data_IF_516836523902
#
_entry.id   IF_516836523902
#
_cell.length_a   1.000
_cell.length_b   1.000
_cell.length_c   1.000
_cell.angle_alpha   90.00
_cell.angle_beta   90.00
_cell.angle_gamma   90.00
#
_symmetry.space_group_name_H-M   'P 1'
#
loop_
_entity.id
_entity.type
_entity.pdbx_description
1 polymer ?
#
# COMPACT_ATOMS: atom_id res chain seq x y z
N UNK A 1 9.26 9.33 4.52
CA UNK A 1 8.25 8.61 3.22
C UNK A 1 6.77 8.45 3.73
N UNK A 2 5.55 8.21 2.62
CA UNK A 2 4.46 7.71 3.08
C UNK A 2 4.28 6.88 1.50
N UNK A 3 3.52 5.56 2.31
CA UNK A 3 3.16 4.61 2.03
C UNK A 3 1.65 4.46 2.62
N UNK A 4 1.04 3.67 0.85
CA UNK A 4 -0.42 3.70 0.97
C UNK A 4 0.03 1.79 0.45
N UNK A 5 -0.96 1.26 1.63
CA UNK A 5 -1.35 -0.34 1.42
C UNK A 5 -2.57 -0.51 0.75
N UNK A 6 -3.25 -1.20 -0.07
CA UNK A 6 -4.00 -1.82 -0.45
C UNK A 6 -4.35 -2.95 -0.53
N UNK A 7 -5.25 -3.54 0.03
CA UNK A 7 -5.31 -5.43 0.19
C UNK A 7 -4.77 -6.11 1.63
N UNK A 8 -4.45 -7.19 1.68
CA UNK A 8 -3.85 -8.14 2.65
C UNK A 8 -4.96 -8.28 3.44
N UNK A 9 -4.75 -8.45 4.45
CA UNK A 9 -6.38 -9.20 5.50
C UNK A 9 -6.09 -8.28 6.61
N UNK A 10 -7.12 -7.98 7.51
CA UNK A 10 -7.94 -6.98 8.44
C UNK A 10 -7.13 -7.27 9.50
N UNK A 11 -6.85 -8.38 10.10
CA UNK A 11 -5.93 -8.77 11.19
C UNK A 11 -4.36 -8.66 11.28
N UNK A 12 -3.83 -8.20 9.74
CA UNK A 12 -2.53 -8.10 9.37
C UNK A 12 -2.42 -6.50 9.68
N UNK A 13 -3.49 -5.36 9.46
CA UNK A 13 -3.49 -3.83 9.60
C UNK A 13 -2.21 -3.31 10.29
N UNK A 14 -2.51 -3.71 11.84
CA UNK A 14 -1.48 -3.28 12.43
C UNK A 14 -0.09 -3.67 12.41
N UNK A 15 0.17 -5.22 11.80
CA UNK A 15 1.42 -5.32 11.67
C UNK A 15 1.76 -4.61 10.52
N UNK A 16 0.99 -4.28 9.93
CA UNK A 16 1.73 -3.71 7.97
C UNK A 16 1.90 -1.86 8.61
N UNK A 17 1.33 -1.89 9.26
CA UNK A 17 1.65 0.09 9.34
C UNK A 17 2.84 -0.28 10.66
N UNK A 18 3.51 -1.12 11.32
CA UNK A 18 4.12 -1.22 12.26
C UNK A 18 5.56 -1.82 11.73
N UNK A 19 5.41 -2.98 10.30
CA UNK A 19 6.41 -2.66 9.69
C UNK A 19 7.12 -1.44 9.32
N UNK A 20 6.13 -0.96 7.98
CA UNK A 20 6.38 0.69 7.50
C UNK A 20 7.18 1.62 8.50
N UNK A 21 6.60 1.66 10.20
CA UNK A 21 7.15 2.28 10.65
C UNK A 21 8.39 1.76 11.13
N UNK A 22 8.95 0.20 11.18
CA UNK A 22 10.14 -0.26 11.18
C UNK A 22 11.34 0.95 9.76
N UNK A 23 10.73 0.92 9.11
CA UNK A 23 11.32 1.71 7.90
C UNK A 23 10.93 3.38 7.94
N UNK A 24 10.86 3.80 9.11
CA UNK A 24 10.40 5.14 9.25
C UNK A 24 9.09 5.88 8.31
N UNK A 25 8.60 5.05 8.18
CA UNK A 25 7.66 5.33 6.74
C UNK A 25 6.48 5.28 7.29
N UNK A 26 5.43 6.91 6.86
CA UNK A 26 4.28 6.68 7.24
C UNK A 26 3.20 5.92 6.41
N UNK A 27 2.10 5.26 7.16
CA UNK A 27 1.56 4.23 6.65
C UNK A 27 -0.17 4.51 6.56
N UNK A 28 -0.96 4.41 5.38
CA UNK A 28 -2.25 4.18 5.45
C UNK A 28 -2.58 2.58 4.82
N UNK A 29 -3.55 2.12 5.58
CA UNK A 29 -3.50 0.63 5.04
C UNK A 29 -5.21 0.38 4.64
N UNK A 30 -5.38 -0.36 3.16
CA UNK A 30 -7.04 -0.21 2.83
C UNK A 30 -6.96 -1.78 2.66
N UNK A 31 -7.67 -2.63 3.64
CA UNK A 31 -7.87 -4.08 3.29
C UNK A 31 -9.38 -4.14 2.38
N UNK A 32 -10.58 -3.44 2.58
CA UNK A 32 -11.29 -2.72 1.96
C UNK A 32 -11.94 -1.36 1.38
N UNK A 33 -12.85 -1.76 0.53
CA UNK A 33 -13.43 -0.68 -0.14
C UNK A 33 -13.85 0.60 1.30
N UNK A 34 -13.53 1.59 1.12
CA UNK A 34 -14.34 2.40 1.92
C UNK A 34 -15.05 3.72 1.14
N UNK A 35 -15.87 4.47 1.82
CA UNK A 35 -16.65 5.45 1.60
C UNK A 35 -15.52 6.72 0.96
N UNK A 36 -15.26 7.02 -0.15
CA UNK A 36 -14.38 8.61 -0.64
C UNK A 36 -12.97 7.37 -0.84
N UNK A 37 -12.52 6.33 -1.12
CA UNK A 37 -11.65 5.53 -1.37
C UNK A 37 -10.62 6.04 -1.91
N UNK A 38 -11.49 6.40 -3.53
CA UNK A 38 -9.86 7.10 -4.28
C UNK A 38 -9.42 8.55 -3.66
N UNK A 39 -10.20 8.87 -2.95
CA UNK A 39 -10.12 10.61 -2.85
C UNK A 39 -9.21 10.13 -1.73
N UNK A 40 -9.40 9.03 -1.04
CA UNK A 40 -8.33 8.87 0.53
C UNK A 40 -6.91 8.02 0.04
N UNK A 41 -6.22 7.76 -1.20
CA UNK A 41 -5.36 7.93 -1.87
C UNK A 41 -4.60 8.63 -1.41
N UNK A 42 -4.72 9.91 -2.54
CA UNK A 42 -3.86 11.09 -2.21
C UNK A 42 -2.62 10.66 -2.69
N UNK A 43 -1.58 11.37 -2.98
CA UNK A 43 -0.39 11.43 -3.19
C UNK A 43 0.66 10.50 -2.72
N UNK A 44 1.00 9.32 -2.24
CA UNK A 44 1.38 8.55 -1.44
C UNK A 44 3.20 8.57 -2.40
N UNK A 45 4.19 8.56 -1.90
CA UNK A 45 5.60 8.27 -1.89
C UNK A 45 5.14 6.67 -3.20
N UNK A 46 4.75 5.83 -2.30
CA UNK A 46 4.53 4.30 -2.53
C UNK A 46 3.32 3.43 -2.40
N UNK A 47 2.84 3.25 -3.59
CA UNK A 47 1.19 2.29 -3.31
C UNK A 47 1.73 0.94 -3.78
N UNK A 48 1.62 0.31 -2.87
CA UNK A 48 1.31 -1.33 -2.76
C UNK A 48 0.25 -1.32 -2.97
N UNK A 49 -0.02 -2.92 -4.14
CA UNK A 49 -1.24 -3.15 -4.11
C UNK A 49 -1.11 -4.98 -4.06
N UNK A 50 -1.72 -5.12 -3.30
CA UNK A 50 -1.78 -6.81 -2.44
C UNK A 50 -2.95 -7.12 -3.62
N UNK A 51 -3.01 -7.78 -4.94
CA UNK A 51 -3.54 -8.09 -6.05
C UNK A 51 -4.43 -9.64 -5.20
N UNK A 52 -3.36 -10.20 -4.82
CA UNK A 52 -4.75 -11.73 -4.73
C UNK A 52 -5.99 -12.05 -3.46
N UNK A 53 -5.66 -10.65 -3.15
CA UNK A 53 -6.48 -9.97 -1.67
C UNK A 53 -7.72 -8.83 -2.02
N UNK A 54 -7.47 -8.11 -3.20
CA UNK A 54 -8.62 -7.09 -3.56
C UNK A 54 -9.06 -7.75 -4.46
N UNK A 55 -10.16 -6.72 -5.17
CA UNK A 55 -11.31 -6.60 -6.29
C UNK A 55 -9.94 -5.87 -7.57
N UNK A 56 -10.62 -6.41 -8.61
CA UNK A 56 -10.16 -5.33 -10.12
C UNK A 56 -10.68 -4.05 -9.39
N UNK A 57 -11.70 -3.67 -8.95
CA UNK A 57 -12.68 -2.19 -9.09
C UNK A 57 -11.77 -1.20 -7.79
N UNK A 58 -11.09 -2.14 -7.08
CA UNK A 58 -10.01 -1.76 -5.80
C UNK A 58 -8.86 -1.39 -6.52
N UNK A 59 -8.23 -2.31 -7.11
CA UNK A 59 -7.00 -1.73 -7.61
C UNK A 59 -7.26 -0.63 -8.32
N UNK A 60 -8.35 -1.00 -9.45
CA UNK A 60 -8.19 0.67 -10.22
C UNK A 60 -8.52 1.95 -9.64
N UNK A 61 -9.47 1.76 -9.36
CA UNK A 61 -9.85 2.85 -8.22
C UNK A 61 -8.32 3.78 -7.22
N UNK A 62 -7.69 2.32 -6.54
CA UNK A 62 -6.29 3.05 -6.04
C UNK A 62 -5.37 3.94 -7.09
N UNK A 63 -5.07 2.77 -8.39
CA UNK A 63 -4.96 3.29 -9.13
C UNK A 63 -4.85 4.54 -9.87
N UNK A 64 -6.07 4.98 -9.91
CA UNK A 64 -6.86 6.41 -10.50
C UNK A 64 -6.69 7.27 -9.84
N UNK A 65 -6.79 6.58 -8.02
CA UNK A 65 -6.13 7.99 -7.10
C UNK A 65 -5.22 8.51 -6.83
N UNK A 66 -4.24 7.75 -7.52
CA UNK A 66 -2.59 7.86 -7.46
C UNK A 66 -2.70 8.81 -8.97
N UNK A 67 -3.20 8.71 -9.95
CA UNK A 67 -2.90 9.20 -10.91
C UNK A 67 -2.53 10.76 -11.01
N UNK A 68 -1.78 11.39 -11.64
CA UNK A 68 -1.08 12.95 -11.85
C UNK A 68 0.12 13.09 -10.39
N UNK A 69 0.11 12.12 -9.77
CA UNK A 69 1.16 12.27 -8.06
C UNK A 69 2.46 11.61 -8.96
N UNK A 70 3.63 11.64 -8.52
CA UNK A 70 5.12 10.70 -8.35
C UNK A 70 4.97 9.46 -7.27
N UNK A 71 3.99 9.25 -7.88
CA UNK A 71 4.01 7.57 -6.54
C UNK A 71 4.39 6.62 -7.47
N UNK A 72 5.26 5.90 -6.72
CA UNK A 72 5.34 4.39 -7.36
C UNK A 72 4.89 3.58 -6.82
N UNK A 73 4.15 2.71 -7.99
CA UNK A 73 2.93 1.73 -7.89
C UNK A 73 3.75 0.02 -8.12
N UNK A 74 3.82 -0.53 -6.94
CA UNK A 74 4.06 -1.82 -6.82
C UNK A 74 2.68 -2.78 -6.67
N UNK A 75 2.66 -4.02 -7.19
CA UNK A 75 2.10 -4.59 -7.54
C UNK A 75 2.37 -6.14 -6.79
N UNK A 76 2.01 -6.38 -5.68
CA UNK A 76 2.33 -7.91 -5.03
C UNK A 76 1.55 -9.05 -5.31
N UNK A 77 1.31 -9.96 -5.41
CA UNK A 77 0.66 -11.18 -5.69
C UNK A 77 0.75 -12.13 -4.16
N UNK A 78 1.63 -11.96 -3.38
CA UNK A 78 1.41 -12.18 -1.75
C UNK A 78 1.20 -10.74 -0.89
N UNK A 79 0.48 -11.47 -0.02
CA UNK A 79 -0.02 -10.11 0.87
C UNK A 79 0.66 -10.45 2.72
N UNK A 80 1.99 -11.06 2.51
CA UNK A 80 2.64 -12.16 3.54
C UNK A 80 3.23 -10.91 4.06
N UNK A 81 4.15 -10.79 5.55
CA UNK A 81 5.01 -10.01 6.34
C UNK A 81 6.30 -9.57 5.77
N UNK A 82 6.94 -11.14 4.94
CA UNK A 82 7.93 -11.17 4.18
C UNK A 82 7.80 -10.50 3.30
N UNK A 83 6.96 -10.38 1.98
CA UNK A 83 6.89 -9.58 1.00
C UNK A 83 6.19 -8.58 0.92
N UNK A 84 5.85 -7.64 2.09
CA UNK A 84 6.11 -6.35 2.71
C UNK A 84 7.61 -5.97 2.46
N UNK A 85 8.06 -6.55 3.65
CA UNK A 85 9.64 -6.21 4.12
C UNK A 85 10.10 -5.93 2.86
N UNK A 86 10.49 -6.91 1.94
CA UNK A 86 10.67 -7.28 0.67
C UNK A 86 10.96 -5.80 -0.01
N UNK A 87 9.29 -5.07 -0.23
CA UNK A 87 8.97 -4.08 -0.97
C UNK A 87 9.55 -3.22 -0.91
N UNK A 88 9.59 -2.95 0.90
CA UNK A 88 9.95 -1.99 1.39
C UNK A 88 11.39 -2.06 1.52
N UNK A 89 12.35 -3.06 1.30
CA UNK A 89 13.91 -2.85 1.68
C UNK A 89 14.20 -2.14 -0.05
N UNK A 90 13.37 -2.52 -1.21
CA UNK A 90 14.09 -2.37 -2.50
C UNK A 90 13.71 -0.57 -2.75
N UNK A 91 12.48 -0.20 -2.00
CA UNK A 91 11.82 0.92 -2.39
C UNK A 91 12.11 2.17 -1.54
N UNK A 92 12.61 1.57 0.13
CA UNK A 92 12.75 2.88 0.92
C UNK A 92 13.97 2.28 1.50
N UNK A 93 15.07 1.49 1.14
CA UNK A 93 16.52 1.61 1.33
C UNK A 93 17.47 2.67 0.98
N UNK A 94 16.49 3.47 0.06
CA UNK A 94 17.60 4.90 -0.11
C UNK A 94 17.44 5.99 1.06
N UNK A 95 17.95 5.47 2.28
CA UNK A 95 18.74 6.97 2.91
C UNK A 95 20.02 5.79 3.93
#
# INVERSE_FOLDING_TARGET
MSVVIVGGHDRMVSQYVKICKSFNCKAKVFTQMTADFGKQIGAPDLLVLFTSTVSHKMIRTAVDGAKGSRTEVVRCHTSSKTALEEILQEHCAAC
#
